data_IF_407214990640
#
_entry.id   IF_407214990640
#
_cell.length_a   1.000
_cell.length_b   1.000
_cell.length_c   1.000
_cell.angle_alpha   90.00
_cell.angle_beta   90.00
_cell.angle_gamma   90.00
#
_symmetry.space_group_name_H-M   'P 1'
#
loop_
_entity.id
_entity.type
_entity.pdbx_description
1 polymer ?
#
# COMPACT_ATOMS: atom_id res chain seq x y z
N UNK A 1 -25.37 -3.31 3.73
CA UNK A 1 -23.93 -3.98 4.54
C UNK A 1 -23.75 -2.97 6.00
N UNK A 2 -23.08 -3.84 6.67
CA UNK A 2 -22.25 -3.12 7.64
C UNK A 2 -20.87 -2.95 7.44
N UNK A 3 -20.61 -1.75 7.64
CA UNK A 3 -19.12 -1.07 6.83
C UNK A 3 -18.87 -1.14 8.11
N UNK A 4 -17.56 -2.36 7.88
CA UNK A 4 -16.54 -2.60 9.14
C UNK A 4 -15.81 -1.10 9.43
N UNK A 5 -15.49 -0.15 8.16
CA UNK A 5 -14.67 0.93 8.33
C UNK A 5 -15.80 1.85 7.83
N UNK A 6 -15.83 3.44 7.96
CA UNK A 6 -16.36 4.08 7.14
C UNK A 6 -15.00 5.08 7.17
N UNK A 7 -14.33 5.16 6.30
CA UNK A 7 -12.74 5.78 5.79
C UNK A 7 -13.35 7.33 5.62
N UNK A 8 -14.15 7.85 5.32
CA UNK A 8 -14.92 8.87 4.43
C UNK A 8 -14.64 8.96 3.13
N UNK A 9 -14.52 10.57 2.74
CA UNK A 9 -14.80 10.43 1.33
C UNK A 9 -13.69 11.08 0.20
N UNK A 10 -12.67 11.43 0.81
CA UNK A 10 -11.50 11.95 0.26
C UNK A 10 -10.22 10.45 0.79
N UNK A 11 -10.10 9.82 -0.10
CA UNK A 11 -9.05 8.74 -0.52
C UNK A 11 -7.74 9.45 -1.62
N UNK A 12 -6.58 8.60 -0.70
CA UNK A 12 -5.10 8.65 -1.60
C UNK A 12 -5.08 7.06 -1.48
N UNK A 13 -5.09 6.81 -3.14
CA UNK A 13 -4.33 5.64 -3.60
C UNK A 13 -3.22 5.57 -3.65
N UNK A 14 -2.13 5.26 -3.10
CA UNK A 14 -0.66 5.19 -2.87
C UNK A 14 0.00 4.18 -3.68
N UNK A 15 0.80 4.17 -5.00
CA UNK A 15 1.12 3.33 -5.74
C UNK A 15 -0.37 2.24 -6.28
N UNK A 16 -0.85 3.61 -7.44
CA UNK A 16 -1.97 2.98 -7.61
C UNK A 16 -2.17 1.90 -8.55
N UNK A 17 -1.11 2.02 -9.46
CA UNK A 17 -0.94 1.04 -10.88
C UNK A 17 -1.88 1.14 -11.66
N UNK A 18 -1.83 -0.10 -12.52
CA UNK A 18 -3.43 -0.09 -12.96
C UNK A 18 -4.33 -1.62 -12.54
N UNK A 19 -3.81 -1.41 -12.08
CA UNK A 19 -4.95 -2.72 -11.18
C UNK A 19 -6.16 -2.96 -11.19
N UNK A 20 -6.71 -3.97 -10.14
CA UNK A 20 -8.45 -3.37 -9.74
C UNK A 20 -8.58 -2.37 -9.02
N UNK A 21 -7.45 -1.67 -8.00
CA UNK A 21 -7.83 -1.36 -6.89
C UNK A 21 -8.49 0.21 -7.21
N UNK A 22 -7.84 0.88 -8.19
CA UNK A 22 -8.33 2.28 -8.59
C UNK A 22 -10.11 1.92 -8.63
N UNK A 23 -10.41 1.64 -9.66
CA UNK A 23 -12.07 1.26 -9.60
C UNK A 23 -12.84 0.91 -8.30
N UNK A 24 -12.10 0.13 -7.80
CA UNK A 24 -12.94 -0.08 -6.55
C UNK A 24 -12.72 1.19 -5.58
N UNK A 25 -11.82 1.67 -5.22
CA UNK A 25 -11.55 2.97 -4.68
C UNK A 25 -12.54 4.38 -5.31
N UNK A 26 -12.84 4.48 -6.18
CA UNK A 26 -13.29 5.37 -7.22
C UNK A 26 -14.93 5.05 -6.59
N UNK A 27 -15.42 4.00 -6.62
CA UNK A 27 -16.22 3.09 -6.12
C UNK A 27 -16.99 3.53 -4.37
N UNK A 28 -15.90 3.31 -3.93
CA UNK A 28 -16.21 3.34 -2.15
C UNK A 28 -16.04 4.99 -1.43
N UNK A 29 -15.08 5.55 -2.56
CA UNK A 29 -14.91 6.99 -2.04
C UNK A 29 -15.63 7.97 -3.30
N UNK A 30 -16.47 9.33 -2.57
CA UNK A 30 -16.46 10.24 -3.58
C UNK A 30 -15.63 10.75 -4.19
N UNK A 31 -14.20 11.32 -3.88
CA UNK A 31 -13.18 11.71 -4.14
C UNK A 31 -11.58 11.15 -4.05
N UNK A 32 -11.29 10.74 -5.21
CA UNK A 32 -9.59 9.68 -5.20
C UNK A 32 -8.63 10.54 -5.92
N UNK A 33 -7.87 10.82 -5.10
CA UNK A 33 -6.62 10.82 -5.86
C UNK A 33 -5.56 9.56 -5.89
N UNK A 34 -5.29 9.38 -7.10
CA UNK A 34 -4.55 8.28 -7.38
C UNK A 34 -3.25 8.95 -7.47
N UNK A 35 -1.99 8.20 -6.86
CA UNK A 35 -0.71 8.24 -7.02
C UNK A 35 0.44 7.19 -7.52
N UNK A 36 1.25 7.52 -8.16
CA UNK A 36 1.85 6.57 -8.90
C UNK A 36 3.51 7.36 -9.00
N UNK A 37 4.51 6.17 -8.78
CA UNK A 37 6.31 6.78 -9.19
C UNK A 37 6.31 6.89 -10.48
N UNK A 38 5.79 5.76 -11.21
CA UNK A 38 5.54 6.11 -12.91
C UNK A 38 4.42 6.53 -13.12
N UNK A 39 3.86 8.27 -13.82
CA UNK A 39 2.72 8.38 -14.40
C UNK A 39 2.28 7.67 -15.75
N UNK A 40 2.88 6.76 -16.31
CA UNK A 40 2.41 5.85 -16.72
C UNK A 40 1.31 4.74 -16.19
N UNK A 41 1.26 4.60 -15.16
CA UNK A 41 0.90 3.22 -14.26
C UNK A 41 -0.68 4.17 -13.90
N UNK A 42 -0.72 5.32 -13.54
CA UNK A 42 -1.79 6.02 -12.84
C UNK A 42 -3.47 5.86 -13.94
N UNK A 43 -4.58 5.54 -13.46
CA UNK A 43 -6.02 5.27 -14.26
C UNK A 43 -6.44 6.71 -15.02
N UNK A 44 -5.66 7.80 -14.92
CA UNK A 44 -5.96 8.77 -15.61
C UNK A 44 -6.66 9.65 -14.23
N UNK A 45 -7.72 10.61 -14.59
CA UNK A 45 -8.18 11.66 -13.59
C UNK A 45 -7.66 11.78 -12.75
N UNK A 46 -8.18 12.45 -11.51
CA UNK A 46 -6.95 13.01 -10.47
C UNK A 46 -6.13 12.29 -10.46
N UNK A 47 -4.99 12.08 -10.83
CA UNK A 47 -3.66 11.64 -10.57
C UNK A 47 -2.55 12.54 -10.54
N UNK A 48 -1.63 12.01 -10.03
CA UNK A 48 -0.25 12.76 -9.66
C UNK A 48 1.53 11.81 -9.60
N UNK A 49 2.04 12.56 -10.37
CA UNK A 49 3.06 11.43 -10.00
C UNK A 49 3.70 11.61 -8.64
N UNK A 50 3.94 10.53 -8.33
CA UNK A 50 4.66 10.83 -6.65
C UNK A 50 5.55 9.85 -5.71
N UNK A 51 6.69 10.10 -5.39
CA UNK A 51 6.76 8.60 -4.05
C UNK A 51 6.41 8.82 -2.58
N UNK A 52 5.97 7.59 -2.32
CA UNK A 52 5.37 7.02 -1.59
C UNK A 52 5.94 7.64 -0.10
N UNK A 53 7.62 7.90 -0.03
CA UNK A 53 8.49 8.41 1.47
C UNK A 53 8.29 9.88 1.17
N UNK A 54 7.96 10.26 0.05
CA UNK A 54 7.73 12.14 0.12
C UNK A 54 6.10 12.43 -0.58
N UNK A 55 5.05 12.35 0.07
CA UNK A 55 3.52 12.82 -0.26
C UNK A 55 3.63 14.16 -0.80
N UNK A 56 3.18 14.82 -2.01
CA UNK A 56 3.00 15.82 -2.31
C UNK A 56 1.90 16.53 -2.00
N UNK A 57 0.88 16.42 -0.73
CA UNK A 57 -0.07 17.18 -0.04
C UNK A 57 0.27 17.66 0.81
N UNK A 58 -0.68 18.27 1.06
CA UNK A 58 -1.07 18.49 2.74
C UNK A 58 -0.94 17.93 3.50
N UNK A 59 -1.01 18.26 5.16
CA UNK A 59 -1.00 17.50 6.42
C UNK A 59 -2.53 17.53 6.02
N UNK A 60 -3.03 16.29 6.92
CA UNK A 60 -4.72 16.58 6.66
C UNK A 60 -5.72 16.20 5.61
N UNK A 61 -4.65 16.53 4.55
CA UNK A 61 -5.82 16.35 2.96
C UNK A 61 -6.73 15.59 2.65
N UNK A 62 -6.87 14.05 3.49
CA UNK A 62 -7.34 13.38 2.95
C UNK A 62 -8.07 12.21 4.28
N UNK A 63 -8.89 11.76 4.26
CA UNK A 63 -9.45 10.51 5.29
C UNK A 63 -8.93 9.84 5.63
N UNK A 64 -8.30 8.83 4.24
CA UNK A 64 -7.63 7.80 4.20
C UNK A 64 -6.92 7.73 2.78
N UNK A 65 -5.90 6.99 3.57
CA UNK A 65 -4.73 6.80 2.44
C UNK A 65 -4.33 5.22 2.52
N UNK A 66 -4.08 4.67 0.79
CA UNK A 66 -4.45 3.52 1.05
C UNK A 66 -3.02 2.50 0.21
N UNK A 67 -2.46 2.00 0.94
CA UNK A 67 -0.97 1.50 0.64
C UNK A 67 -1.31 -0.26 -0.15
N UNK A 68 -2.19 -0.37 -0.92
CA UNK A 68 -2.32 -1.61 -1.61
C UNK A 68 -1.36 -2.46 -1.83
N UNK A 69 -0.61 -3.43 -1.69
CA UNK A 69 0.61 -3.92 -2.33
C UNK A 69 1.68 -3.22 -2.58
N UNK A 70 2.02 -2.25 -1.53
CA UNK A 70 2.97 -1.51 -2.05
C UNK A 70 3.86 -1.60 -1.11
N UNK A 71 3.69 -1.47 -0.01
CA UNK A 71 4.86 -1.59 1.14
C UNK A 71 6.09 -2.60 0.85
N UNK A 72 5.51 -3.77 0.54
CA UNK A 72 6.22 -5.01 -0.19
C UNK A 72 7.17 -5.12 -1.20
N UNK A 73 7.29 -3.81 -2.08
CA UNK A 73 8.31 -3.21 -2.96
C UNK A 73 9.66 -2.63 -2.15
N UNK A 74 8.87 -2.05 -0.81
CA UNK A 74 10.28 -0.81 -0.32
C UNK A 74 10.87 -1.70 1.42
N UNK A 75 12.39 -1.30 0.92
CA UNK A 75 13.05 -1.99 2.01
C UNK A 75 12.72 -1.70 3.41
N UNK A 76 12.89 -1.43 4.54
CA UNK A 76 11.91 -1.51 6.01
C UNK A 76 12.04 -0.05 6.53
N UNK A 77 13.38 0.53 6.15
CA UNK A 77 13.42 1.90 6.66
C UNK A 77 12.28 3.02 5.39
N UNK A 78 12.24 2.55 4.09
CA UNK A 78 11.12 3.03 3.38
C UNK A 78 10.37 2.75 3.89
N UNK A 79 9.50 1.53 3.78
CA UNK A 79 7.98 1.17 4.40
C UNK A 79 7.67 2.64 5.42
N UNK A 80 8.58 2.42 6.94
CA UNK A 80 8.68 3.17 7.90
C UNK A 80 8.09 4.45 7.62
N UNK A 81 9.03 5.14 6.57
CA UNK A 81 8.95 6.42 6.06
C UNK A 81 7.37 6.49 5.04
N UNK A 82 7.16 5.85 4.41
CA UNK A 82 5.64 5.41 3.39
C UNK A 82 4.70 6.08 4.66
N UNK A 83 4.12 4.84 5.81
CA UNK A 83 3.94 4.70 6.67
C UNK A 83 3.03 6.32 7.46
N UNK A 84 4.84 6.95 7.84
CA UNK A 84 4.43 8.17 8.07
C UNK A 84 3.98 9.10 7.36
N UNK A 85 4.62 9.14 6.08
CA UNK A 85 3.76 10.16 4.80
C UNK A 85 2.23 10.25 5.00
N UNK A 86 1.74 8.40 4.89
CA UNK A 86 0.42 8.16 5.18
C UNK A 86 0.03 8.99 5.59
N UNK A 87 -0.09 8.77 7.23
CA UNK A 87 -0.69 8.86 8.24
C UNK A 87 -0.35 10.84 8.56
N UNK A 88 0.64 10.99 7.87
CA UNK A 88 1.06 12.94 7.95
C UNK A 88 -0.21 12.96 7.06
N UNK A 89 -0.55 12.89 6.03
CA UNK A 89 -1.69 13.32 4.93
C UNK A 89 -3.00 12.98 4.73
N UNK A 90 -3.12 12.06 5.53
CA UNK A 90 -4.26 11.18 5.62
C UNK A 90 -4.36 10.99 7.21
N UNK A 91 -5.91 11.09 8.15
CA UNK A 91 -6.35 10.37 8.84
C UNK A 91 -6.46 9.39 9.27
N UNK A 92 -6.73 8.32 8.14
CA UNK A 92 -6.69 6.97 8.60
C UNK A 92 -5.42 6.23 7.30
N UNK A 93 -4.78 5.13 7.72
CA UNK A 93 -3.96 4.49 6.56
C UNK A 93 -4.68 2.85 6.49
N UNK A 94 -4.25 2.36 4.99
CA UNK A 94 -4.81 1.15 5.40
C UNK A 94 -3.43 0.75 4.37
N UNK A 95 -2.93 -0.36 4.47
CA UNK A 95 -1.58 -0.59 4.20
C UNK A 95 -1.75 -2.21 3.99
N UNK A 96 -1.54 -3.01 2.97
CA UNK A 96 -1.28 -4.17 3.05
C UNK A 96 -0.23 -4.43 2.19
N UNK A 97 0.65 -5.56 2.84
CA UNK A 97 1.84 -6.44 2.06
C UNK A 97 1.75 -7.83 1.61
N UNK A 98 2.24 -8.43 1.32
CA UNK A 98 2.46 -9.96 0.45
C UNK A 98 2.79 -10.93 1.21
N UNK A 99 2.39 -11.78 1.78
CA UNK A 99 2.78 -12.72 2.34
C UNK A 99 2.29 -14.02 2.00
N UNK A 100 3.36 -15.10 1.10
CA UNK A 100 2.90 -15.90 0.24
C UNK A 100 3.96 -17.02 1.33
N UNK A 101 3.23 -18.18 1.40
CA UNK A 101 3.49 -19.46 1.96
C UNK A 101 4.86 -20.11 1.20
N UNK A 102 5.40 -19.27 0.13
CA UNK A 102 6.33 -19.54 -0.44
C UNK A 102 6.57 -18.56 -1.20
N UNK A 103 7.48 -17.66 -1.85
CA UNK A 103 8.18 -16.99 -2.88
C UNK A 103 8.34 -17.77 -4.07
N UNK A 104 8.16 -16.95 -5.12
CA UNK A 104 8.26 -17.51 -6.57
C UNK A 104 9.53 -16.22 -6.70
N UNK A 105 10.53 -16.82 -6.34
CA UNK A 105 11.91 -16.13 -6.92
C UNK A 105 13.05 -16.80 -6.29
N UNK A 106 14.31 -15.78 -6.48
CA UNK A 106 15.44 -16.08 -5.69
C UNK A 106 15.66 -14.83 -4.60
N UNK A 107 15.90 -15.05 -3.67
CA UNK A 107 16.24 -15.03 -2.20
C UNK A 107 17.91 -13.98 -1.98
N UNK A 108 17.84 -12.94 -2.30
CA UNK A 108 18.96 -12.38 -2.47
C UNK A 108 19.37 -11.54 -1.25
N UNK A 109 18.63 -11.17 -0.08
CA UNK A 109 19.06 -11.27 0.95
C UNK A 109 18.12 -11.52 2.12
N UNK A 110 18.44 -11.74 3.45
CA UNK A 110 17.67 -12.09 4.09
C UNK A 110 16.02 -10.95 4.21
N UNK A 111 15.06 -12.36 3.45
CA UNK A 111 13.74 -11.83 3.37
C UNK A 111 13.57 -10.76 2.15
N UNK A 112 14.46 -10.59 1.54
CA UNK A 112 14.57 -9.83 -0.07
C UNK A 112 14.66 -10.60 -1.04
N UNK A 113 13.82 -10.58 -1.74
CA UNK A 113 13.32 -11.74 -2.65
C UNK A 113 13.65 -10.66 -4.16
N UNK A 114 13.90 -11.14 -5.26
CA UNK A 114 14.03 -11.53 -6.93
C UNK A 114 13.19 -11.66 -7.12
N UNK A 115 11.63 -11.44 -7.70
CA UNK A 115 10.70 -11.87 -8.31
C UNK A 115 10.39 -11.96 -10.07
N UNK A 116 10.19 -13.04 -10.55
CA UNK A 116 10.03 -12.55 -12.17
C UNK A 116 9.10 -12.00 -12.27
N UNK A 117 8.85 -11.48 -13.41
CA UNK A 117 7.37 -10.60 -13.33
C UNK A 117 7.05 -10.88 -15.03
N UNK A 118 6.31 -11.05 -15.52
CA UNK A 118 6.49 -11.25 -17.06
C UNK A 118 7.41 -12.12 -17.63
N UNK A 119 7.87 -11.55 -19.22
CA UNK A 119 8.91 -12.30 -19.90
C UNK A 119 10.22 -11.66 -19.34
N UNK A 120 10.32 -10.00 -19.27
CA UNK A 120 11.72 -9.37 -19.41
C UNK A 120 11.63 -8.72 -17.80
N UNK A 121 10.91 -8.83 -17.26
CA UNK A 121 10.97 -7.33 -15.78
C UNK A 121 11.36 -8.71 -14.58
N UNK A 122 12.19 -8.39 -13.85
CA UNK A 122 12.53 -8.91 -12.33
C UNK A 122 12.10 -7.77 -11.58
N UNK A 123 11.39 -7.89 -9.93
CA UNK A 123 11.16 -7.40 -9.33
C UNK A 123 11.52 -7.08 -8.04
N UNK A 124 11.28 -6.70 -7.10
CA UNK A 124 12.04 -6.73 -6.21
C UNK A 124 10.96 -6.56 -4.87
N UNK A 125 11.28 -7.75 -4.05
CA UNK A 125 9.96 -8.05 -2.46
C UNK A 125 10.78 -7.99 -1.51
N UNK A 126 10.10 -7.26 -0.36
CA UNK A 126 10.31 -7.33 0.95
C UNK A 126 9.69 -8.43 1.47
N UNK A 127 9.89 -9.22 2.37
CA UNK A 127 9.14 -10.01 3.31
C UNK A 127 8.39 -9.44 4.52
N UNK A 128 7.24 -9.02 4.82
CA UNK A 128 7.00 -8.63 6.07
C UNK A 128 6.16 -9.70 6.53
N UNK A 129 6.39 -9.64 8.41
CA UNK A 129 5.61 -10.12 9.29
C UNK A 129 4.23 -9.31 9.67
N UNK A 130 3.47 -9.69 10.32
CA UNK A 130 2.61 -9.14 11.71
C UNK A 130 2.89 -7.94 12.44
N UNK A 131 4.24 -9.06 13.03
CA UNK A 131 4.99 -7.84 13.88
C UNK A 131 6.09 -7.05 13.30
N UNK A 132 6.82 -6.70 12.02
CA UNK A 132 7.27 -6.13 11.38
C UNK A 132 6.28 -4.77 10.98
N UNK A 133 4.94 -5.37 11.13
CA UNK A 133 4.13 -3.85 10.23
C UNK A 133 3.99 -3.20 11.82
N UNK A 134 3.48 -4.09 12.52
CA UNK A 134 3.42 -3.76 14.06
C UNK A 134 4.64 -2.27 14.74
N UNK A 135 5.41 -2.81 14.51
CA UNK A 135 6.84 -1.89 14.85
C UNK A 135 7.12 -0.63 13.83
N UNK A 136 6.43 -1.13 12.48
CA UNK A 136 7.03 0.01 11.56
C UNK A 136 5.96 1.66 11.83
N UNK A 137 4.64 0.75 12.58
CA UNK A 137 3.46 1.66 12.68
C UNK A 137 3.91 3.20 13.24
N UNK A 138 3.25 4.33 13.02
CA UNK A 138 4.03 5.68 13.65
C UNK A 138 2.81 6.27 14.53
N UNK A 139 1.86 4.91 14.75
CA UNK A 139 0.66 4.98 16.13
C UNK A 139 0.10 3.90 16.07
N UNK A 140 -0.09 3.54 17.48
CA UNK A 140 -0.88 2.40 17.76
C UNK A 140 -1.86 1.71 16.34
N UNK A 141 -1.80 0.83 15.98
CA UNK A 141 -2.74 -0.17 14.69
C UNK A 141 -4.04 0.24 15.43
N UNK A 142 -5.07 0.58 14.55
CA UNK A 142 -6.77 0.05 14.65
C UNK A 142 -7.01 -1.17 14.31
N UNK A 143 -6.41 -2.13 13.81
CA UNK A 143 -6.32 -3.37 13.21
C UNK A 143 -5.05 -3.46 12.75
N UNK A 144 -4.27 -4.84 12.51
CA UNK A 144 -4.00 -5.72 12.39
C UNK A 144 -3.93 -7.29 12.15
N UNK A 145 -3.67 -7.78 10.74
CA UNK A 145 -4.28 -9.16 10.71
C UNK A 145 -4.00 -9.47 9.55
N UNK A 146 -4.18 -10.97 9.25
CA UNK A 146 -3.80 -11.08 7.61
C UNK A 146 -5.40 -11.70 7.17
N UNK A 147 -5.17 -11.33 6.06
CA UNK A 147 -6.14 -11.27 4.85
C UNK A 147 -6.03 -12.36 3.75
N UNK A 148 -6.94 -13.36 3.70
CA UNK A 148 -7.13 -14.45 2.16
C UNK A 148 -7.94 -13.65 1.07
N UNK A 149 -6.98 -13.45 0.04
CA UNK A 149 -7.45 -13.35 -1.04
C UNK A 149 -7.14 -14.63 -2.04
N UNK A 150 -8.60 -15.22 -2.18
CA UNK A 150 -8.06 -16.72 -2.84
C UNK A 150 -7.08 -17.77 -2.48
N UNK A 151 -5.58 -17.45 -3.25
CA UNK A 151 -4.73 -18.96 -2.99
C UNK A 151 -3.74 -17.66 -1.82
N UNK A 152 -3.80 -16.18 -2.44
CA UNK A 152 -2.79 -15.21 -1.70
C UNK A 152 -3.22 -15.14 -0.69
N UNK A 153 -2.06 -15.07 0.64
CA UNK A 153 -2.51 -14.12 2.16
C UNK A 153 -1.69 -13.22 2.08
N UNK A 154 -2.06 -12.05 2.43
CA UNK A 154 -1.71 -11.32 3.16
C UNK A 154 -1.67 -10.46 4.22
N UNK A 155 -1.05 -9.91 4.89
CA UNK A 155 -0.80 -9.26 5.63
C UNK A 155 -1.30 -7.56 5.54
N UNK A 156 -2.00 -6.97 6.44
CA UNK A 156 -2.39 -5.53 6.78
C UNK A 156 -2.73 -4.95 7.78
N UNK A 157 -2.29 -3.37 7.62
CA UNK A 157 -2.69 -3.00 9.00
C UNK A 157 -3.73 -1.32 8.61
N UNK A 158 -3.94 -1.33 9.79
CA UNK A 158 -5.13 0.14 9.49
C UNK A 158 -4.54 0.54 10.63
N UNK A 159 -4.33 2.03 10.31
CA UNK A 159 -3.93 3.07 11.46
C UNK A 159 -4.64 4.49 11.50
#
# INVERSE_FOLDING_TARGET
MADFADFGWRALDVGSGRGAQPKYLEHEHRFVVHCDLDRRLTPGGDSVECEATMLPFRDGAFDVAYLVAVMHHMPRGAAATALREAKRVARYVAATVWAPRKWRGREVAQGAWEVPWGAKAVRTYYQYTLQDLAELAPAPPLALGAMRRGRQLNYFIVL
#
